data_IF_249426327116
#
_entry.id   IF_249426327116
#
_cell.length_a   1.000
_cell.length_b   1.000
_cell.length_c   1.000
_cell.angle_alpha   90.00
_cell.angle_beta   90.00
_cell.angle_gamma   90.00
#
_symmetry.space_group_name_H-M   'P 1'
#
loop_
_entity.id
_entity.type
_entity.pdbx_description
1 polymer ?
#
# COMPACT_ATOMS: atom_id res chain seq x y z
N UNK A 1 -5.99 -3.73 9.35
CA UNK A 1 -6.36 -2.43 8.60
C UNK A 1 -6.33 -1.43 8.91
N UNK A 2 -6.41 -1.04 10.03
CA UNK A 2 -6.50 0.65 10.44
C UNK A 2 -5.28 1.18 10.00
N UNK A 3 -3.72 0.14 10.39
CA UNK A 3 -2.42 1.03 10.00
C UNK A 3 -2.47 0.93 8.00
N UNK A 4 -3.28 0.20 7.15
CA UNK A 4 -3.18 0.11 6.00
C UNK A 4 -4.04 1.67 5.54
N UNK A 5 -4.89 1.46 5.85
CA UNK A 5 -6.37 2.71 5.92
C UNK A 5 -5.24 4.00 5.96
N UNK A 6 -4.27 4.36 7.42
CA UNK A 6 -3.79 5.52 7.88
C UNK A 6 -2.66 5.91 6.83
N UNK A 7 -2.04 4.66 6.22
CA UNK A 7 -0.96 4.66 5.37
C UNK A 7 -1.44 5.36 4.30
N UNK A 8 -2.70 5.21 3.61
CA UNK A 8 -3.13 5.42 2.63
C UNK A 8 -3.77 6.87 2.62
N UNK A 9 -4.28 7.38 3.37
CA UNK A 9 -4.71 8.62 3.89
C UNK A 9 -3.55 9.88 3.70
N UNK A 10 -2.12 9.00 4.32
CA UNK A 10 -1.40 9.64 4.57
C UNK A 10 -0.72 10.01 2.81
N UNK A 11 -0.54 8.90 1.99
CA UNK A 11 -0.50 8.91 0.39
C UNK A 11 -0.82 10.10 -0.14
N UNK A 12 -2.56 10.09 0.46
CA UNK A 12 -3.30 10.66 -0.32
C UNK A 12 -3.07 12.39 -0.22
N UNK A 13 -3.03 13.05 0.90
CA UNK A 13 -2.40 13.94 2.24
C UNK A 13 -1.27 14.59 1.15
N UNK A 14 -0.40 14.03 0.74
CA UNK A 14 0.99 14.24 0.40
C UNK A 14 0.48 14.40 -1.58
N UNK A 15 0.13 13.39 -1.85
CA UNK A 15 -0.14 14.13 -3.63
C UNK A 15 -0.47 14.90 -3.38
N UNK A 16 -2.08 15.00 -2.78
CA UNK A 16 -2.36 16.55 -2.82
C UNK A 16 -1.60 17.75 -2.87
N UNK A 17 -1.06 17.98 -1.51
CA UNK A 17 0.20 18.54 -1.33
C UNK A 17 1.33 19.02 -2.63
N UNK A 18 2.01 17.63 -2.77
CA UNK A 18 2.52 17.87 -3.93
C UNK A 18 2.10 18.78 -5.52
N UNK A 19 0.99 18.06 -5.69
CA UNK A 19 0.23 18.87 -6.77
C UNK A 19 -0.50 20.24 -6.54
N UNK A 20 -0.70 20.74 -5.35
CA UNK A 20 -0.58 22.38 -4.87
C UNK A 20 0.62 22.88 -5.47
N UNK A 21 1.79 22.46 -4.79
CA UNK A 21 2.89 22.97 -5.45
C UNK A 21 3.44 24.85 -4.78
N UNK A 22 2.62 24.95 -3.81
CA UNK A 22 2.97 25.91 -2.57
C UNK A 22 4.39 25.63 -1.74
N UNK A 23 4.38 24.46 -2.07
CA UNK A 23 5.81 23.99 -0.85
C UNK A 23 7.01 24.84 -1.47
N UNK A 24 8.50 24.44 -0.21
CA UNK A 24 9.64 24.76 -0.59
C UNK A 24 10.41 23.60 -1.58
N UNK A 25 11.10 23.89 -2.28
CA UNK A 25 12.00 22.60 -2.62
C UNK A 25 12.21 21.43 -1.27
N UNK A 26 12.75 21.85 -0.15
CA UNK A 26 13.00 20.81 0.69
C UNK A 26 11.62 20.60 1.11
N UNK A 27 10.88 20.42 1.20
CA UNK A 27 9.52 20.24 1.83
C UNK A 27 9.12 18.99 0.26
N UNK A 28 9.16 19.48 -0.58
CA UNK A 28 9.23 18.93 -1.51
C UNK A 28 9.90 17.27 -1.70
N UNK A 29 11.02 17.65 -1.20
CA UNK A 29 11.67 16.06 -1.47
C UNK A 29 11.55 15.50 -0.49
N UNK A 30 10.92 16.34 0.97
CA UNK A 30 10.64 15.27 2.15
C UNK A 30 9.10 14.71 1.90
N UNK A 31 8.34 15.12 1.30
CA UNK A 31 6.91 14.96 1.10
C UNK A 31 7.12 13.61 0.14
N UNK A 32 7.89 13.27 -1.24
CA UNK A 32 8.45 12.89 -1.97
C UNK A 32 8.87 11.19 -1.67
N UNK A 33 10.16 11.55 -0.88
CA UNK A 33 10.96 10.43 -0.20
C UNK A 33 9.60 9.57 0.94
N UNK A 34 9.31 10.03 2.00
CA UNK A 34 7.45 9.77 2.10
C UNK A 34 7.22 9.28 1.74
N UNK A 35 6.16 9.76 0.63
CA UNK A 35 5.32 9.21 -0.08
C UNK A 35 5.58 8.12 -0.82
N UNK A 36 6.65 7.50 -1.63
CA UNK A 36 7.81 6.39 -2.21
C UNK A 36 7.71 5.62 -1.12
N UNK A 37 8.18 5.67 0.04
CA UNK A 37 8.20 5.13 0.84
C UNK A 37 6.80 4.45 1.43
N UNK A 38 5.97 5.17 1.82
CA UNK A 38 4.42 4.83 2.02
C UNK A 38 3.77 4.09 0.79
N UNK A 39 4.01 4.33 -0.49
CA UNK A 39 3.40 3.48 -1.53
C UNK A 39 3.99 2.26 -1.48
N UNK A 40 5.59 2.09 -1.20
CA UNK A 40 6.21 0.31 -1.40
C UNK A 40 5.65 -0.31 -0.25
N UNK A 41 5.24 -0.03 0.53
CA UNK A 41 4.89 0.16 1.93
C UNK A 41 3.24 -0.90 1.64
N UNK A 42 2.41 -0.17 1.25
CA UNK A 42 1.41 -0.56 1.03
C UNK A 42 1.36 -1.46 0.18
N UNK A 43 1.93 -1.26 -1.42
CA UNK A 43 2.08 -2.60 -2.37
C UNK A 43 2.51 -3.43 -1.67
N UNK A 44 3.76 -3.60 -0.94
CA UNK A 44 4.25 -5.25 -0.54
C UNK A 44 2.80 -6.01 0.73
N UNK A 45 2.27 -4.75 1.32
CA UNK A 45 1.48 -5.41 2.26
C UNK A 45 0.16 -5.57 1.36
N UNK A 46 -0.09 -5.60 0.44
CA UNK A 46 -1.40 -5.64 -0.94
C UNK A 46 -1.02 -6.97 -1.58
N UNK A 47 0.54 -7.37 -1.98
CA UNK A 47 1.18 -8.42 -2.26
C UNK A 47 1.16 -9.64 -1.26
N UNK A 48 1.32 -9.65 -0.05
CA UNK A 48 1.49 -10.20 0.89
C UNK A 48 -0.22 -10.67 0.98
N UNK A 49 -1.07 -9.48 0.97
CA UNK A 49 -2.70 -10.64 1.14
C UNK A 49 -3.12 -10.73 0.15
N UNK A 50 -2.42 -10.86 -1.16
CA UNK A 50 -2.96 -11.45 -2.28
C UNK A 50 -2.55 -12.68 -2.38
N UNK A 51 -1.29 -13.01 -1.67
CA UNK A 51 -0.39 -14.08 -1.76
C UNK A 51 -1.02 -15.65 -0.85
N UNK A 52 -1.76 -14.68 0.35
CA UNK A 52 -2.45 -15.83 1.18
C UNK A 52 -3.93 -15.90 0.97
N UNK A 53 -4.80 -15.38 -0.16
CA UNK A 53 -5.60 -15.59 -0.94
C UNK A 53 -5.51 -16.58 -1.72
N UNK A 54 -4.44 -16.53 -2.57
CA UNK A 54 -4.53 -17.71 -3.79
C UNK A 54 -3.54 -18.98 -2.74
N UNK A 55 -3.02 -19.01 -1.66
CA UNK A 55 -2.40 -20.48 -1.32
C UNK A 55 -4.29 -20.74 -0.08
N UNK A 56 -5.38 -20.00 0.10
CA UNK A 56 -6.05 -20.25 0.81
C UNK A 56 -6.92 -21.02 -0.24
N UNK A 57 -6.98 -20.32 -1.18
CA UNK A 57 -7.83 -20.88 -2.47
C UNK A 57 -7.12 -22.26 -3.02
N UNK A 58 -5.83 -22.28 -3.19
CA UNK A 58 -5.19 -23.70 -3.93
C UNK A 58 -5.59 -24.64 -2.30
N UNK A 59 -5.72 -24.97 -1.09
CA UNK A 59 -6.22 -25.82 -0.31
C UNK A 59 -7.08 -25.89 -0.48
N UNK A 60 -8.13 -25.11 -0.26
CA UNK A 60 -10.00 -25.22 -0.98
C UNK A 60 -10.25 -26.58 -2.40
N UNK A 61 -9.19 -26.36 -3.36
CA UNK A 61 -9.02 -26.88 -3.91
C UNK A 61 -8.54 -28.59 -3.98
N UNK A 62 -7.36 -28.52 -3.22
CA UNK A 62 -6.91 -29.78 -3.01
C UNK A 62 -7.83 -30.58 -1.78
N UNK A 63 -8.75 -30.19 -1.21
CA UNK A 63 -9.76 -30.66 -0.45
C UNK A 63 -10.95 -31.04 -0.92
N UNK A 64 -11.42 -30.32 -1.92
CA UNK A 64 -12.50 -31.16 -2.97
C UNK A 64 -11.41 -32.11 -3.69
N UNK A 65 -10.37 -32.31 -3.72
CA UNK A 65 -9.77 -33.51 -4.98
C UNK A 65 -9.94 -34.86 -3.85
N UNK A 66 -9.33 -35.18 -2.89
CA UNK A 66 -9.63 -35.60 -2.08
C UNK A 66 -10.42 -36.21 -1.19
N UNK A 67 -11.90 -35.65 -1.13
CA UNK A 67 -12.94 -35.82 -0.97
C UNK A 67 -14.03 -36.55 -1.83
#
# INVERSE_FOLDING_TARGET
MKNFEKSLNRLEEIVQKLEEGESSLEELLKLYEEGSKLARELKQNLDIASKKLDELAAMEEEEKIES
#
